data_IF_965070320754
#
_entry.id   IF_965070320754
#
_cell.length_a   1.000
_cell.length_b   1.000
_cell.length_c   1.000
_cell.angle_alpha   90.00
_cell.angle_beta   90.00
_cell.angle_gamma   90.00
#
_symmetry.space_group_name_H-M   'P 1'
#
loop_
_entity.id
_entity.type
_entity.pdbx_description
1 polymer ?
#
# COMPACT_ATOMS: atom_id res chain seq x y z
N UNK A 1 -2.02 3.43 -26.84
CA UNK A 1 -2.07 4.93 -25.80
C UNK A 1 -0.64 5.53 -26.03
N UNK A 2 -0.74 6.79 -26.22
CA UNK A 2 1.02 7.37 -26.71
C UNK A 2 1.22 7.90 -25.22
N UNK A 3 2.12 7.48 -24.25
CA UNK A 3 2.86 7.54 -22.90
C UNK A 3 3.15 9.27 -23.58
N UNK A 4 3.27 10.18 -22.68
CA UNK A 4 3.10 11.17 -22.23
C UNK A 4 4.89 11.40 -22.07
N UNK A 5 5.63 12.21 -22.27
CA UNK A 5 7.02 12.80 -22.33
C UNK A 5 8.07 12.71 -21.28
N UNK A 6 6.69 12.98 -20.39
CA UNK A 6 7.12 13.40 -19.30
C UNK A 6 7.74 12.35 -18.11
N UNK A 7 8.79 12.59 -17.51
CA UNK A 7 10.23 10.91 -16.64
C UNK A 7 8.71 10.46 -15.74
N UNK A 8 7.48 11.49 -15.20
CA UNK A 8 6.96 11.19 -13.84
C UNK A 8 5.88 10.39 -14.18
N UNK A 9 5.46 10.23 -15.58
CA UNK A 9 4.21 9.65 -16.16
C UNK A 9 3.77 8.04 -15.36
N UNK A 10 5.20 7.29 -15.02
CA UNK A 10 4.94 5.92 -14.38
C UNK A 10 4.44 5.79 -12.66
N UNK A 11 4.24 7.21 -12.18
CA UNK A 11 3.50 7.06 -10.96
C UNK A 11 2.27 7.26 -11.13
N UNK A 12 1.50 7.77 -12.28
CA UNK A 12 -0.03 7.70 -12.63
C UNK A 12 -0.53 6.16 -12.96
N UNK A 13 0.18 5.42 -13.63
CA UNK A 13 -0.10 4.05 -13.58
C UNK A 13 0.64 3.29 -12.71
N UNK A 14 1.54 2.94 -12.02
CA UNK A 14 1.80 2.56 -10.88
C UNK A 14 0.45 2.78 -9.73
N UNK A 15 0.48 3.93 -9.52
CA UNK A 15 -0.54 4.45 -8.44
C UNK A 15 -2.18 3.75 -8.76
N UNK A 16 -2.37 3.78 -10.17
CA UNK A 16 -3.48 2.57 -10.43
C UNK A 16 -3.38 0.99 -10.29
N UNK A 17 -1.94 0.71 -10.61
CA UNK A 17 -1.79 -1.01 -10.42
C UNK A 17 -1.92 -0.90 -9.18
N UNK A 18 -1.85 -0.29 -7.91
CA UNK A 18 -1.53 -0.52 -6.34
C UNK A 18 -2.99 0.02 -6.03
N UNK A 19 -3.97 0.53 -6.98
CA UNK A 19 -5.53 0.67 -6.39
C UNK A 19 -5.63 -0.96 -6.62
N UNK A 20 -6.28 -1.39 -8.05
CA UNK A 20 -6.35 -2.98 -8.52
C UNK A 20 -5.65 -3.77 -7.76
N UNK A 21 -5.21 -3.80 -7.32
CA UNK A 21 -4.54 -5.10 -6.58
C UNK A 21 -5.13 -5.17 -5.18
N UNK A 22 -5.65 -3.75 -4.74
CA UNK A 22 -6.17 -3.77 -3.36
C UNK A 22 -7.56 -3.76 -3.65
N UNK A 23 -7.80 -3.71 -4.41
CA UNK A 23 -9.50 -3.70 -4.89
C UNK A 23 -9.88 -5.40 -5.53
N UNK A 24 -8.63 -5.83 -6.07
CA UNK A 24 -8.88 -7.31 -6.17
C UNK A 24 -7.95 -8.46 -5.26
N UNK A 25 -7.99 -8.16 -4.06
CA UNK A 25 -7.89 -8.72 -2.66
C UNK A 25 -9.26 -8.82 -2.05
N UNK A 26 -9.64 -10.20 -1.66
CA UNK A 26 -10.56 -10.03 -1.71
C UNK A 26 -10.83 -10.57 0.24
N UNK A 27 -9.36 -10.53 0.68
CA UNK A 27 -8.88 -10.37 1.93
C UNK A 27 -9.37 -8.81 2.44
N UNK A 28 -8.25 -8.24 1.65
CA UNK A 28 -8.71 -6.26 1.56
C UNK A 28 -9.68 -5.75 1.48
N UNK A 29 -11.10 -6.71 0.43
CA UNK A 29 -12.22 -6.39 0.41
C UNK A 29 -12.98 -6.88 1.66
N UNK A 30 -12.81 -7.67 2.04
CA UNK A 30 -13.33 -8.48 3.71
C UNK A 30 -12.93 -7.58 4.98
N UNK A 31 -11.63 -7.41 4.99
CA UNK A 31 -11.27 -6.54 6.00
C UNK A 31 -12.09 -5.52 6.35
N UNK A 32 -11.73 -4.71 4.82
CA UNK A 32 -12.81 -3.58 4.74
C UNK A 32 -13.95 -3.38 5.27
N UNK A 33 -14.65 -4.06 5.42
CA UNK A 33 -16.10 -4.67 5.74
C UNK A 33 -16.81 -4.54 4.26
N UNK A 34 -16.34 -5.18 2.96
CA UNK A 34 -16.88 -4.93 1.49
C UNK A 34 -17.04 -6.20 1.04
N UNK A 35 -17.57 -7.17 1.63
CA UNK A 35 -17.25 -7.96 1.01
C UNK A 35 -18.79 -8.79 0.44
N UNK A 36 -20.09 -7.68 0.61
CA UNK A 36 -20.81 -7.74 -0.04
C UNK A 36 -21.10 -6.67 -1.07
N UNK A 37 -20.26 -5.87 -1.58
CA UNK A 37 -19.86 -5.00 -2.65
C UNK A 37 -20.04 -5.65 -4.02
N UNK A 38 -21.44 -4.54 -4.83
CA UNK A 38 -21.00 -5.17 -6.07
C UNK A 38 -20.40 -4.63 -7.08
N UNK A 39 -19.23 -3.35 -6.37
CA UNK A 39 -18.89 -2.47 -7.02
C UNK A 39 -17.91 -2.22 -6.12
N UNK A 40 -16.65 -2.78 -5.58
CA UNK A 40 -15.81 -2.58 -4.66
C UNK A 40 -14.82 -1.52 -4.94
N UNK A 41 -14.71 -1.49 -6.15
CA UNK A 41 -13.75 0.06 -6.59
C UNK A 41 -14.60 1.14 -5.94
N UNK A 42 -15.76 1.63 -6.58
CA UNK A 42 -16.15 2.85 -6.35
C UNK A 42 -16.66 3.00 -4.78
N UNK A 43 -16.61 1.63 -4.02
CA UNK A 43 -17.14 1.73 -2.39
C UNK A 43 -15.85 1.70 -1.40
N UNK A 44 -14.95 1.27 -1.92
CA UNK A 44 -13.56 2.02 -1.30
C UNK A 44 -12.82 2.96 -1.66
N UNK A 45 -12.66 3.01 -2.90
CA UNK A 45 -11.27 4.34 -3.64
C UNK A 45 -11.92 5.87 -2.94
N UNK A 46 -11.22 6.61 -2.18
CA UNK A 46 -11.35 7.33 -1.87
C UNK A 46 -12.61 7.84 -0.41
N UNK A 47 -12.91 6.48 -0.34
CA UNK A 47 -14.04 5.80 0.97
C UNK A 47 -12.67 5.97 2.01
N UNK A 48 -12.33 4.65 1.84
CA UNK A 48 -11.73 3.41 2.60
C UNK A 48 -10.18 2.74 2.43
N UNK A 49 -9.79 3.41 0.81
CA UNK A 49 -8.62 3.45 0.38
C UNK A 49 -8.12 4.60 -0.95
N UNK A 50 -7.10 5.39 -0.28
CA UNK A 50 -6.62 6.58 -0.59
C UNK A 50 -5.35 6.49 -1.08
N UNK A 51 -5.11 6.63 -2.39
CA UNK A 51 -4.08 7.03 -2.94
C UNK A 51 -3.49 7.92 -3.30
N UNK A 52 -2.96 8.47 -2.11
CA UNK A 52 -2.48 9.57 -1.00
C UNK A 52 -2.24 9.04 0.57
N UNK A 53 -1.22 9.77 1.14
CA UNK A 53 -0.99 10.33 2.64
C UNK A 53 -2.02 11.10 2.79
N UNK A 54 -3.47 10.07 3.23
CA UNK A 54 -4.93 10.89 3.83
C UNK A 54 -4.40 10.44 5.13
N UNK A 55 -5.01 11.64 5.95
CA UNK A 55 -5.29 11.67 7.60
C UNK A 55 -6.02 11.79 7.78
N UNK A 56 -7.58 11.53 8.50
CA UNK A 56 -8.75 11.94 8.44
C UNK A 56 -8.90 13.51 9.79
N UNK A 57 -8.64 14.46 9.42
CA UNK A 57 -8.96 15.71 9.93
C UNK A 57 -9.99 15.47 11.52
N UNK A 58 -11.40 15.07 10.87
CA UNK A 58 -12.38 14.71 11.93
C UNK A 58 -12.35 13.42 12.96
N UNK A 59 -12.39 13.66 13.85
CA UNK A 59 -12.17 12.99 15.04
C UNK A 59 -13.06 11.77 15.68
N UNK A 60 -14.39 12.06 14.48
CA UNK A 60 -15.51 11.35 14.85
C UNK A 60 -15.61 10.50 13.68
N UNK A 61 -14.85 10.44 12.73
CA UNK A 61 -14.40 9.15 11.72
C UNK A 61 -13.85 8.29 12.33
N UNK A 62 -15.11 7.04 12.60
CA UNK A 62 -15.13 5.40 13.36
C UNK A 62 -14.52 4.73 12.09
N UNK A 63 -13.75 4.60 11.22
CA UNK A 63 -13.76 4.14 10.25
C UNK A 63 -11.75 3.57 10.32
N UNK A 64 -11.73 3.08 9.27
CA UNK A 64 -10.40 1.90 8.90
C UNK A 64 -9.74 2.65 7.57
N UNK A 65 -8.94 2.35 7.64
CA UNK A 65 -7.99 2.89 6.02
C UNK A 65 -6.96 2.50 5.62
N UNK A 66 -6.60 2.17 4.25
CA UNK A 66 -5.38 1.77 3.70
C UNK A 66 -4.96 3.19 2.79
N UNK A 67 -4.48 3.57 3.18
CA UNK A 67 -3.85 4.36 2.32
C UNK A 67 -2.08 4.62 1.92
N UNK A 68 -1.48 5.17 1.00
CA UNK A 68 -0.09 4.66 0.14
C UNK A 68 -0.10 5.86 -0.71
N UNK A 69 1.55 6.13 -0.53
CA UNK A 69 2.11 6.89 -1.20
C UNK A 69 3.50 6.28 -2.38
N UNK A 70 3.69 6.76 -2.98
CA UNK A 70 4.53 6.66 -3.78
C UNK A 70 5.90 7.49 -3.87
N UNK A 71 7.17 6.77 -3.65
CA UNK A 71 8.58 8.13 -4.12
C UNK A 71 9.03 7.46 -4.76
N UNK A 72 9.78 8.05 -5.70
CA UNK A 72 10.67 7.70 -6.81
C UNK A 72 11.48 8.69 -6.79
N UNK A 73 12.82 8.11 -6.45
CA UNK A 73 14.10 9.47 -6.06
C UNK A 73 14.62 9.19 -7.42
N UNK A 74 15.46 9.58 -8.38
CA UNK A 74 16.10 9.69 -9.48
C UNK A 74 17.49 9.43 -8.73
N UNK A 75 18.31 8.82 -9.27
CA UNK A 75 19.86 7.94 -8.05
C UNK A 75 20.78 9.29 -9.12
N UNK A 76 21.28 9.87 -8.30
CA UNK A 76 22.43 11.24 -8.85
C UNK A 76 23.34 10.40 -9.13
N UNK A 77 23.28 9.14 -9.39
CA UNK A 77 25.32 9.19 -9.80
C UNK A 77 24.37 8.04 -11.04
N UNK A 78 23.44 8.29 -11.65
CA UNK A 78 23.08 6.94 -12.70
C UNK A 78 22.23 8.08 -13.60
N UNK A 79 21.35 9.25 -13.06
CA UNK A 79 20.25 9.90 -13.69
C UNK A 79 19.62 9.46 -14.53
N UNK A 80 19.62 8.30 -14.55
CA UNK A 80 18.83 6.99 -15.17
C UNK A 80 17.54 6.36 -14.51
N UNK A 81 18.09 5.43 -13.99
CA UNK A 81 17.22 4.73 -12.55
C UNK A 81 16.49 5.55 -11.39
N UNK A 82 15.68 5.17 -11.11
CA UNK A 82 15.17 5.99 -10.28
C UNK A 82 14.70 4.43 -9.18
N UNK A 83 14.72 5.17 -7.55
CA UNK A 83 14.70 4.50 -7.02
C UNK A 83 12.85 4.32 -5.99
N UNK A 84 12.23 3.23 -6.91
CA UNK A 84 10.95 3.26 -6.25
C UNK A 84 10.51 2.77 -4.72
N UNK A 85 9.81 3.47 -3.91
CA UNK A 85 9.06 2.83 -2.57
C UNK A 85 7.87 3.36 -2.45
N UNK A 86 6.90 2.43 -2.09
CA UNK A 86 5.59 2.30 -1.74
C UNK A 86 5.87 2.49 -0.58
N UNK A 87 5.22 3.39 0.25
CA UNK A 87 4.92 3.83 1.73
C UNK A 87 2.84 3.30 2.05
N UNK A 88 2.98 2.55 2.37
CA UNK A 88 1.77 2.29 3.23
C UNK A 88 1.25 2.21 4.65
N UNK A 89 0.35 3.93 5.04
CA UNK A 89 -0.06 4.37 6.22
C UNK A 89 -1.13 3.80 6.20
N UNK A 90 -1.29 2.32 6.87
CA UNK A 90 -2.61 1.74 7.45
C UNK A 90 -3.05 2.11 8.90
N UNK A 91 -4.24 2.85 9.06
CA UNK A 91 -4.52 3.70 10.20
C UNK A 91 -6.34 2.83 10.66
N UNK A 92 -6.28 2.76 11.79
CA UNK A 92 -7.69 2.55 11.85
C UNK A 92 -8.26 3.07 13.19
N UNK A 93 -9.23 3.37 13.46
CA UNK A 93 -9.65 4.27 14.61
C UNK A 93 -9.70 3.53 15.78
N UNK A 94 -9.45 3.78 17.07
CA UNK A 94 -8.82 2.72 18.14
C UNK A 94 -10.77 2.19 18.66
N UNK A 95 -11.64 2.37 18.00
CA UNK A 95 -12.99 2.11 18.65
C UNK A 95 -13.30 0.41 17.87
N UNK A 96 -12.70 0.84 16.54
CA UNK A 96 -12.66 -0.17 15.70
C UNK A 96 -11.75 -0.65 15.26
N UNK A 97 -10.39 -0.84 16.41
CA UNK A 97 -9.26 -1.52 15.63
C UNK A 97 -8.95 -3.05 15.96
N UNK A 98 -10.41 -3.51 16.90
CA UNK A 98 -10.37 -4.85 17.28
C UNK A 98 -10.87 -5.71 16.12
N UNK A 99 -10.30 -6.62 15.46
CA UNK A 99 -10.61 -7.59 14.39
C UNK A 99 -10.87 -9.01 15.03
N UNK A 100 -12.27 -9.82 14.78
CA UNK A 100 -12.68 -11.13 15.27
C UNK A 100 -12.17 -12.31 14.07
N UNK A 101 -11.66 -13.40 14.32
CA UNK A 101 -11.53 -14.21 13.10
C UNK A 101 -11.77 -15.43 13.56
N UNK A 102 -12.45 -16.34 13.68
CA UNK A 102 -12.21 -17.51 13.87
C UNK A 102 -12.21 -17.60 16.11
N UNK A 103 -13.14 -17.23 16.70
CA UNK A 103 -13.01 -16.52 18.33
C UNK A 103 -11.32 -16.48 18.41
N UNK A 104 -10.70 -15.81 17.31
CA UNK A 104 -9.57 -14.88 18.16
C UNK A 104 -9.79 -13.98 17.58
N UNK A 105 -8.86 -12.77 18.43
CA UNK A 105 -9.08 -11.61 18.44
C UNK A 105 -7.25 -10.80 17.90
N UNK A 106 -7.66 -10.11 17.49
CA UNK A 106 -6.46 -9.42 16.53
C UNK A 106 -6.82 -7.88 15.78
N UNK A 107 -5.30 -7.55 16.05
CA UNK A 107 -5.53 -5.76 15.71
C UNK A 107 -5.66 -5.73 14.21
N UNK A 108 -6.67 -4.99 13.98
CA UNK A 108 -7.07 -4.96 12.40
C UNK A 108 -6.17 -4.55 11.10
N UNK A 109 -5.34 -3.53 11.69
CA UNK A 109 -4.26 -3.60 11.12
C UNK A 109 -3.36 -4.59 10.72
N UNK A 110 -2.77 -5.24 11.43
CA UNK A 110 -1.90 -6.63 11.50
C UNK A 110 -2.55 -7.54 10.23
N UNK A 111 -3.57 -7.39 10.21
CA UNK A 111 -4.03 -8.29 8.80
C UNK A 111 -4.08 -7.76 8.05
N UNK A 112 -4.46 -6.70 7.89
CA UNK A 112 -4.22 -5.81 6.66
C UNK A 112 -2.66 -5.85 6.30
N UNK A 113 -1.86 -5.33 6.82
CA UNK A 113 -0.42 -5.04 6.78
C UNK A 113 0.00 -6.83 6.78
N UNK A 114 -0.43 -7.82 6.96
CA UNK A 114 0.34 -9.42 6.36
C UNK A 114 -0.36 -9.33 4.73
N UNK A 115 -1.32 -9.17 4.55
CA UNK A 115 -2.25 -9.10 3.39
C UNK A 115 -1.23 -8.50 2.32
N UNK A 116 -1.25 -7.15 2.50
CA UNK A 116 -0.40 -6.54 2.09
C UNK A 116 0.99 -7.14 1.62
N UNK A 117 1.85 -7.26 2.35
CA UNK A 117 3.11 -8.35 2.68
C UNK A 117 2.51 -9.29 1.37
N UNK A 118 1.85 -10.21 1.30
CA UNK A 118 2.33 -10.97 0.26
C UNK A 118 1.76 -10.91 -0.90
N UNK A 119 0.57 -9.69 -0.97
CA UNK A 119 0.24 -9.22 -2.35
C UNK A 119 1.84 -8.48 -2.94
N UNK A 120 2.10 -8.03 -2.25
CA UNK A 120 3.49 -7.34 -3.07
C UNK A 120 4.72 -7.73 -2.84
N UNK A 121 4.82 -8.71 -2.06
CA UNK A 121 6.10 -9.48 -1.86
C UNK A 121 5.82 -10.86 -2.89
N UNK A 122 4.86 -11.28 -3.44
CA UNK A 122 4.56 -12.74 -3.88
C UNK A 122 4.42 -12.17 -5.33
N UNK A 123 3.66 -10.97 -5.97
CA UNK A 123 3.07 -10.88 -7.28
C UNK A 123 4.06 -9.14 -7.64
N UNK A 124 4.42 -9.59 -8.81
CA UNK A 124 4.61 -8.28 -9.72
C UNK A 124 3.68 -7.36 -10.25
N UNK A 125 3.63 -6.32 -9.29
CA UNK A 125 2.51 -5.75 -9.10
C UNK A 125 2.52 -4.50 -9.99
N UNK A 126 3.98 -3.79 -9.91
CA UNK A 126 4.45 -3.02 -10.63
C UNK A 126 4.43 -3.29 -12.23
N UNK A 127 4.97 -4.57 -12.90
CA UNK A 127 5.74 -4.53 -13.67
C UNK A 127 6.96 -4.26 -14.07
N UNK A 128 7.57 -4.42 -13.14
CA UNK A 128 9.38 -3.69 -13.29
C UNK A 128 10.19 -3.82 -12.08
N UNK A 129 10.81 -4.23 -12.17
CA UNK A 129 11.95 -4.94 -11.29
C UNK A 129 11.41 -6.18 -10.21
N UNK A 130 10.27 -6.86 -11.03
CA UNK A 130 10.02 -8.11 -10.07
C UNK A 130 8.69 -7.83 -8.91
N UNK A 131 9.21 -8.31 -7.71
CA UNK A 131 8.35 -8.59 -6.66
C UNK A 131 8.67 -7.03 -5.49
N UNK A 132 7.96 -6.70 -5.14
CA UNK A 132 8.19 -5.31 -3.57
C UNK A 132 9.26 -6.14 -2.74
N UNK A 133 10.07 -5.89 -2.00
CA UNK A 133 10.54 -6.23 -1.13
C UNK A 133 10.31 -5.11 0.70
N UNK A 134 9.35 -5.96 1.15
CA UNK A 134 9.18 -5.31 2.16
C UNK A 134 10.22 -4.75 3.60
N UNK A 135 10.66 -3.70 3.28
CA UNK A 135 11.35 -3.15 4.15
C UNK A 135 11.41 -2.86 5.79
N UNK A 136 10.54 -2.13 5.59
CA UNK A 136 10.12 -1.87 7.73
C UNK A 136 8.50 -2.22 7.44
N UNK A 137 8.50 -2.13 8.44
CA UNK A 137 6.97 -2.33 9.24
C UNK A 137 7.02 -1.77 10.76
N UNK A 138 6.74 -0.73 10.49
CA UNK A 138 6.42 0.33 12.09
C UNK A 138 5.50 0.22 12.37
N UNK A 139 5.11 0.66 14.06
CA UNK A 139 4.24 1.62 14.84
C UNK A 139 4.06 2.78 13.80
N UNK A 140 1.95 3.71 13.77
CA UNK A 140 1.98 4.32 13.01
C UNK A 140 0.59 4.91 13.91
N UNK A 141 1.02 6.23 14.16
CA UNK A 141 0.32 7.46 15.22
C UNK A 141 -0.05 8.68 14.64
N UNK A 142 -0.46 8.77 13.56
CA UNK A 142 -0.49 10.34 13.07
C UNK A 142 -1.41 11.18 14.16
N UNK A 143 -2.12 10.50 14.78
CA UNK A 143 -3.52 11.29 15.72
C UNK A 143 -3.65 10.68 16.87
N UNK A 144 -4.29 11.06 18.14
CA UNK A 144 -5.23 10.16 19.01
C UNK A 144 -5.75 9.82 18.90
N UNK A 145 -6.25 9.26 17.96
CA UNK A 145 -7.61 8.45 18.12
C UNK A 145 -7.38 7.05 17.30
N UNK A 146 -6.14 7.43 15.93
CA UNK A 146 -5.61 6.54 15.20
C UNK A 146 -4.37 6.04 15.32
N UNK A 147 -4.82 4.45 15.37
CA UNK A 147 -3.15 3.90 15.45
C UNK A 147 -3.19 2.51 14.07
N UNK A 148 -1.96 2.30 13.90
CA UNK A 148 -1.51 1.83 12.33
C UNK A 148 -0.29 1.26 12.39
N UNK A 149 0.14 1.45 11.46
CA UNK A 149 1.66 0.76 10.76
C UNK A 149 1.53 1.59 9.60
N UNK A 150 2.93 1.69 9.57
CA UNK A 150 4.01 2.66 8.19
C UNK A 150 4.77 1.26 7.89
N UNK A 151 4.11 1.06 6.41
CA UNK A 151 5.00 -0.12 5.90
C UNK A 151 5.51 0.47 4.72
N UNK A 152 6.86 0.07 4.50
CA UNK A 152 7.74 0.32 3.41
C UNK A 152 8.07 -0.59 2.56
N UNK A 153 7.84 -0.61 1.24
CA UNK A 153 8.26 -1.78 0.28
C UNK A 153 8.95 -0.82 -1.18
N UNK A 154 10.14 -1.16 -1.27
CA UNK A 154 10.94 -1.22 -2.39
C UNK A 154 11.15 -2.01 -3.58
N UNK A 155 10.94 -1.66 -4.70
CA UNK A 155 11.34 -2.32 -6.10
C UNK A 155 12.72 -2.85 -6.06
N UNK A 156 12.54 -4.61 -5.70
CA UNK A 156 13.96 -5.54 -5.59
C UNK A 156 14.83 -5.45 -6.82
N UNK A 157 15.79 -4.04 -6.76
CA UNK A 157 16.45 -4.15 -7.48
C UNK A 157 16.08 -3.79 -9.34
N UNK A 158 16.69 -2.59 -9.93
CA UNK A 158 17.46 -2.23 -11.01
C UNK A 158 18.75 -2.73 -11.12
N UNK A 159 19.35 -3.06 -9.79
CA UNK A 159 20.32 -3.35 -9.39
C UNK A 159 21.11 -4.95 -9.04
N UNK A 160 19.98 -6.02 -9.62
CA UNK A 160 20.89 -7.08 -9.72
C UNK A 160 22.09 -7.36 -10.39
N UNK A 161 23.42 -6.50 -9.88
CA UNK A 161 24.18 -6.81 -10.54
C UNK A 161 24.75 -8.36 -10.26
N UNK A 162 24.60 -8.67 -11.10
CA UNK A 162 24.94 -10.21 -11.79
C UNK A 162 26.38 -9.18 -12.53
N UNK A 163 26.94 -8.06 -11.72
CA UNK A 163 28.44 -7.94 -11.83
C UNK A 163 29.23 -7.73 -10.45
N UNK A 164 29.29 -9.56 -9.97
CA UNK A 164 30.77 -10.16 -9.55
C UNK A 164 30.33 -10.76 -8.82
N UNK A 165 30.42 -12.03 -8.80
CA UNK A 165 30.73 -13.10 -7.83
C UNK A 165 30.35 -14.36 -7.75
N UNK A 166 29.75 -15.38 -8.78
CA UNK A 166 30.46 -16.73 -9.38
C UNK A 166 30.29 -17.00 -10.29
#
# INVERSE_FOLDING_TARGET
>A
MLLGKSRSYEIIEYRRKICDAIIDSSKLIQLLGKENSDDPESDMLFHCVYPHEFVPETIDETKRYINFEISATIDPRNNVYKDLAVYFFILSHKDVIRYSEHGTDYLWYDKVVCELDNIFSEHDVLGIGGTLQLVSNTPYSPQHKFKGRLLKFIVKDFNNGLRYGK
#
